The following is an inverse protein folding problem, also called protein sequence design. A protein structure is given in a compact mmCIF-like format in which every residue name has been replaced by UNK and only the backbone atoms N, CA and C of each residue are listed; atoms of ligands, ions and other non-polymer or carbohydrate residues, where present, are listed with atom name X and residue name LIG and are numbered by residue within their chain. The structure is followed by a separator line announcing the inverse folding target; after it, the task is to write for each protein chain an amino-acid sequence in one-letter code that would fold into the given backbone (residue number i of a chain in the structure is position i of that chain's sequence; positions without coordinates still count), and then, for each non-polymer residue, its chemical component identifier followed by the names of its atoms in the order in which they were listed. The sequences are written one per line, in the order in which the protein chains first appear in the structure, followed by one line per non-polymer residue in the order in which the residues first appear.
data_IF_022671263271
#
_entry.id   IF_022671263271
#
_cell.length_a   1.000
_cell.length_b   1.000
_cell.length_c   1.000
_cell.angle_alpha   90.00
_cell.angle_beta   90.00
_cell.angle_gamma   90.00
#
_symmetry.space_group_name_H-M   'P 1'
#
loop_
_entity.id
_entity.type
_entity.pdbx_description
1 polymer ?
#
# COMPACT_ATOMS: atom_id res chain seq x y z
N UNK A 1 -6.17 23.80 3.98
CA UNK A 1 -5.05 23.48 3.07
C UNK A 1 -5.00 25.20 2.44
N UNK A 2 -5.87 25.81 1.72
CA UNK A 2 -5.77 27.39 1.42
C UNK A 2 -5.37 27.92 3.17
N UNK A 3 -6.04 27.90 3.94
CA UNK A 3 -5.95 28.67 5.32
C UNK A 3 -4.40 28.11 5.97
N UNK A 4 -3.92 26.94 5.45
CA UNK A 4 -2.35 26.42 6.12
C UNK A 4 -1.67 27.22 5.39
N UNK A 5 -1.43 27.23 3.64
CA UNK A 5 -0.35 28.01 3.10
C UNK A 5 -0.67 29.68 3.09
N UNK A 6 -1.91 30.28 3.66
CA UNK A 6 -2.48 31.96 3.92
C UNK A 6 -2.96 31.72 5.26
N UNK A 7 -2.24 32.00 6.41
CA UNK A 7 -2.91 31.52 7.91
C UNK A 7 -3.51 33.07 8.08
N UNK A 8 -3.41 34.55 7.36
CA UNK A 8 -4.51 35.92 7.62
C UNK A 8 -5.67 35.17 6.98
N UNK A 9 -5.87 34.07 6.57
CA UNK A 9 -7.46 33.91 6.13
C UNK A 9 -8.01 32.96 7.17
N UNK A 10 -7.63 32.78 8.60
CA UNK A 10 -8.03 32.65 10.16
C UNK A 10 -8.86 33.31 10.41
N UNK A 11 -9.13 34.66 10.07
CA UNK A 11 -9.75 35.53 10.81
C UNK A 11 -11.13 36.16 9.57
N UNK A 12 -11.08 35.02 8.86
CA UNK A 12 -12.77 35.06 8.04
C UNK A 12 -13.70 34.56 8.72
N UNK A 13 -14.67 35.11 9.14
CA UNK A 13 -16.45 34.37 9.79
C UNK A 13 -16.60 33.53 8.69
N UNK A 14 -16.55 33.49 7.54
CA UNK A 14 -17.33 32.86 6.46
C UNK A 14 -16.89 31.29 6.46
N UNK A 15 -15.46 30.94 7.07
CA UNK A 15 -15.08 30.01 6.79
C UNK A 15 -15.49 29.41 7.80
N UNK A 16 -15.90 27.80 7.72
CA UNK A 16 -16.59 26.76 8.51
C UNK A 16 -15.92 26.32 9.99
N UNK A 17 -16.03 26.66 11.32
CA UNK A 17 -15.40 26.46 12.32
C UNK A 17 -14.53 25.27 12.51
N UNK A 18 -15.10 24.08 11.67
CA UNK A 18 -14.16 22.94 11.91
C UNK A 18 -12.73 23.18 10.90
N UNK A 19 -12.92 23.95 9.92
CA UNK A 19 -12.03 24.29 8.78
C UNK A 19 -10.92 25.19 10.01
N UNK A 20 -11.19 26.32 10.13
CA UNK A 20 -10.26 26.73 11.08
C UNK A 20 -9.61 26.33 12.13
N UNK A 21 -10.14 25.32 13.11
CA UNK A 21 -9.76 24.71 14.21
C UNK A 21 -8.99 23.54 13.83
N UNK A 22 -8.89 23.10 12.12
CA UNK A 22 -7.76 22.01 11.50
C UNK A 22 -6.60 22.68 11.41
N UNK A 23 -6.92 23.76 10.78
CA UNK A 23 -5.97 24.92 9.84
C UNK A 23 -5.08 24.62 11.14
N UNK A 24 -5.51 25.50 12.48
CA UNK A 24 -4.87 25.84 13.30
C UNK A 24 -4.04 24.66 14.50
N UNK A 25 -4.92 23.58 14.35
CA UNK A 25 -3.97 22.91 14.65
C UNK A 25 -2.84 22.05 13.85
N UNK A 26 -3.18 21.96 12.94
CA UNK A 26 -1.62 21.66 11.63
C UNK A 26 -0.59 22.83 12.04
N UNK A 27 -1.21 24.13 12.06
CA UNK A 27 0.05 25.08 12.33
C UNK A 27 0.58 24.75 13.44
N UNK A 28 -0.12 24.75 14.28
CA UNK A 28 0.77 24.81 15.81
C UNK A 28 1.87 23.52 15.76
N UNK A 29 1.24 22.13 15.22
CA UNK A 29 2.09 21.77 15.28
C UNK A 29 3.65 21.19 14.19
N UNK A 30 3.66 22.44 13.31
CA UNK A 30 4.67 22.47 12.12
C UNK A 30 5.30 23.85 13.05
N UNK A 31 6.81 23.82 12.90
CA UNK A 31 7.82 24.19 13.98
C UNK A 31 7.83 26.21 13.09
N UNK A 32 7.94 26.77 13.74
CA UNK A 32 7.22 28.53 13.83
C UNK A 32 5.99 28.14 12.79
N UNK A 33 4.97 27.63 13.40
CA UNK A 33 3.50 27.80 12.85
C UNK A 33 3.58 27.75 11.32
N UNK A 34 4.51 27.37 10.70
CA UNK A 34 4.43 26.95 9.18
C UNK A 34 4.61 26.09 8.23
N UNK A 35 3.86 25.75 7.45
CA UNK A 35 3.78 24.22 6.57
C UNK A 35 5.05 24.54 5.69
N UNK A 36 5.51 25.30 5.31
CA UNK A 36 7.21 24.82 4.59
C UNK A 36 8.06 24.72 5.54
N UNK A 37 8.03 24.17 7.08
CA UNK A 37 9.14 23.80 8.00
C UNK A 37 9.27 22.59 7.33
N UNK A 38 10.36 22.00 7.60
CA UNK A 38 11.10 20.59 7.45
C UNK A 38 10.18 19.80 9.00
N UNK A 39 9.74 18.48 8.34
CA UNK A 39 9.42 17.53 9.74
C UNK A 39 10.18 16.75 9.89
N UNK A 40 9.61 15.59 10.62
CA UNK A 40 10.60 14.37 10.78
C UNK A 40 10.67 13.40 9.39
N UNK A 41 11.69 12.72 8.98
CA UNK A 41 12.05 11.88 8.68
C UNK A 41 10.81 11.02 7.86
N UNK A 42 9.94 10.78 8.95
CA UNK A 42 9.11 9.79 8.99
C UNK A 42 7.33 10.71 9.04
N UNK A 43 7.27 11.97 9.18
CA UNK A 43 6.09 12.58 9.12
C UNK A 43 6.21 13.53 10.29
N UNK A 44 5.44 14.42 10.01
CA UNK A 44 4.53 15.19 11.18
C UNK A 44 4.13 14.47 12.64
N UNK A 45 4.84 14.65 13.64
CA UNK A 45 4.02 13.77 14.58
C UNK A 45 2.75 13.79 15.20
N UNK A 46 1.87 15.12 14.91
CA UNK A 46 0.19 15.07 14.78
C UNK A 46 -0.75 14.34 13.74
N UNK A 47 0.17 14.93 12.83
CA UNK A 47 -0.50 13.82 11.55
C UNK A 47 -0.62 12.45 11.62
N UNK A 48 1.11 11.87 11.94
CA UNK A 48 0.84 10.41 12.60
C UNK A 48 0.02 10.21 13.17
N UNK A 49 -0.03 10.66 14.69
CA UNK A 49 -1.11 10.00 15.39
C UNK A 49 -2.28 10.13 15.01
N UNK A 50 -3.00 11.30 14.28
CA UNK A 50 -3.85 11.38 14.17
C UNK A 50 -4.65 10.14 12.61
N UNK A 51 -3.71 9.91 11.84
CA UNK A 51 -3.57 8.54 11.04
C UNK A 51 -3.83 7.12 11.97
N UNK A 52 -3.14 7.18 13.33
CA UNK A 52 -2.98 5.90 13.99
C UNK A 52 -4.65 5.88 14.57
N UNK A 53 -4.98 6.78 14.96
CA UNK A 53 -6.26 7.52 15.23
C UNK A 53 -7.55 6.61 14.61
N UNK A 54 -7.56 6.88 13.06
CA UNK A 54 -8.31 6.75 12.34
C UNK A 54 -8.10 5.26 11.97
N UNK A 55 -6.84 4.78 11.30
CA UNK A 55 -6.40 3.33 11.69
C UNK A 55 -7.08 2.03 12.41
N UNK A 56 -7.03 2.80 14.07
CA UNK A 56 -8.00 1.87 14.76
C UNK A 56 -9.12 2.51 14.74
N UNK A 57 -9.87 3.62 14.75
CA UNK A 57 -11.66 3.63 14.47
C UNK A 57 -11.65 2.56 13.10
N UNK A 58 -11.34 2.45 12.28
CA UNK A 58 -11.46 1.77 10.93
C UNK A 58 -11.59 0.79 11.32
N UNK A 59 -10.34 0.08 11.93
CA UNK A 59 -10.29 -1.40 12.15
C UNK A 59 -10.76 -1.91 13.87
N UNK A 60 -12.18 -1.19 13.88
CA UNK A 60 -13.05 -1.71 15.07
C UNK A 60 -12.37 -1.83 16.34
N UNK A 61 -11.24 -1.20 16.66
CA UNK A 61 -10.54 -0.90 17.93
C UNK A 61 -8.89 -1.52 18.11
N UNK A 62 -8.59 -2.29 16.15
CA UNK A 62 -7.10 -2.62 17.00
C UNK A 62 -6.32 -1.70 16.83
N UNK A 63 -5.33 -2.20 17.93
CA UNK A 63 -4.69 -1.27 17.96
C UNK A 63 -3.31 -0.65 16.87
N UNK A 64 -3.39 0.68 16.49
CA UNK A 64 -2.46 1.33 15.61
C UNK A 64 -0.87 2.31 16.08
N UNK A 65 -0.44 2.55 15.96
CA UNK A 65 0.62 3.04 16.50
C UNK A 65 1.07 4.35 15.47
N UNK A 66 1.55 5.48 16.16
CA UNK A 66 2.16 6.79 15.55
C UNK A 66 3.48 6.10 14.99
N UNK A 67 4.39 5.12 15.86
CA UNK A 67 5.46 5.00 15.35
C UNK A 67 6.06 4.14 14.53
N UNK A 68 4.82 3.39 13.88
CA UNK A 68 4.63 2.63 12.67
C UNK A 68 4.05 2.98 11.63
N UNK A 69 4.11 4.48 11.25
CA UNK A 69 3.46 5.44 10.51
C UNK A 69 4.66 6.32 10.18
N UNK A 70 4.64 6.06 8.47
CA UNK A 70 5.67 6.66 7.52
C UNK A 70 4.89 7.69 6.44
N UNK A 71 4.88 8.57 6.75
CA UNK A 71 3.99 9.58 5.34
C UNK A 71 5.12 9.82 4.42
N UNK A 72 4.71 8.97 3.49
CA UNK A 72 5.64 8.97 2.15
C UNK A 72 4.51 10.32 0.81
N UNK A 73 5.35 10.81 -0.24
CA UNK A 73 5.14 11.60 -1.15
C UNK A 73 4.50 10.53 -2.17
N UNK A 74 2.99 10.13 -1.29
CA UNK A 74 2.21 8.81 -2.59
C UNK A 74 2.42 7.58 -2.30
N UNK A 75 1.91 7.20 -2.77
CA UNK A 75 1.98 5.12 -2.53
C UNK A 75 3.26 4.96 -3.52
N UNK A 76 3.26 5.22 -4.72
CA UNK A 76 4.29 4.65 -5.60
C UNK A 76 5.41 4.85 -5.19
N UNK A 77 6.07 6.07 -4.12
CA UNK A 77 7.42 6.12 -3.12
C UNK A 77 7.24 5.42 -2.47
N UNK A 78 5.96 5.11 -1.54
CA UNK A 78 6.26 4.09 -0.41
C UNK A 78 6.65 2.53 -0.74
N UNK A 79 5.66 2.45 -2.16
CA UNK A 79 6.24 0.83 -2.32
C UNK A 79 7.71 0.75 -2.89
N UNK A 80 7.84 1.78 -3.72
CA UNK A 80 9.08 1.53 -4.06
C UNK A 80 10.55 1.24 -3.12
N UNK A 81 10.31 2.65 -1.80
CA UNK A 81 11.00 2.15 -0.26
C UNK A 81 10.97 0.83 0.18
N UNK A 82 9.94 0.22 0.21
CA UNK A 82 9.25 -0.88 0.41
C UNK A 82 9.85 -2.06 -0.67
N UNK A 83 9.92 -2.17 -1.65
CA UNK A 83 10.66 -3.05 -2.54
C UNK A 83 12.15 -3.25 -2.32
N UNK A 84 12.78 -1.95 -2.09
CA UNK A 84 14.23 -1.67 -2.19
C UNK A 84 14.82 -2.04 -1.36
N UNK A 85 13.76 -2.23 -0.26
CA UNK A 85 14.46 -2.69 1.47
C UNK A 85 14.18 -4.39 1.31
N UNK A 86 13.34 -5.01 0.52
CA UNK A 86 12.99 -6.44 -0.12
C UNK A 86 14.53 -6.65 -0.85
N UNK A 87 14.87 -6.04 -1.53
CA UNK A 87 15.36 -6.11 -2.92
C UNK A 87 17.26 -6.95 -2.83
N UNK A 88 17.56 -7.77 -2.91
CA UNK A 88 18.41 -8.44 -2.62
C UNK A 88 18.84 -9.91 -3.73
N UNK A 89 20.19 -10.50 -3.42
CA UNK A 89 20.87 -11.74 -4.26
C UNK A 89 20.55 -11.40 -5.99
N UNK A 90 21.04 -12.54 -6.49
CA UNK A 90 21.02 -11.93 -8.21
C UNK A 90 20.99 -13.28 -8.70
N UNK A 91 20.84 -13.94 -10.10
CA UNK A 91 20.09 -14.71 -10.51
C UNK A 91 18.83 -15.57 -9.84
N UNK A 92 19.55 -16.29 -9.39
CA UNK A 92 18.15 -18.09 -8.50
C UNK A 92 18.21 -16.79 -7.25
N UNK A 93 19.02 -16.12 -6.42
CA UNK A 93 18.38 -16.01 -5.36
C UNK A 93 18.41 -14.48 -5.45
N UNK A 94 17.80 -13.85 -6.48
CA UNK A 94 17.32 -12.47 -6.94
C UNK A 94 16.19 -12.46 -5.98
N UNK A 95 15.49 -11.85 -5.42
CA UNK A 95 14.15 -11.20 -4.63
C UNK A 95 13.25 -11.36 -5.71
N UNK A 96 11.71 -12.09 -5.21
CA UNK A 96 10.57 -12.15 -6.02
C UNK A 96 9.61 -11.75 -5.29
N UNK A 97 8.33 -10.95 -5.84
CA UNK A 97 7.44 -10.25 -5.99
C UNK A 97 6.52 -11.08 -6.29
N UNK A 98 5.14 -12.19 -5.71
CA UNK A 98 4.02 -12.33 -6.40
C UNK A 98 2.76 -11.34 -6.50
N UNK A 99 3.10 -10.90 -8.13
CA UNK A 99 1.89 -10.25 -8.11
C UNK A 99 0.54 -10.58 -8.95
N UNK A 100 -0.78 -10.07 -8.87
CA UNK A 100 -2.16 -10.48 -9.86
C UNK A 100 -1.56 -9.92 -11.27
N UNK A 101 -2.59 -10.86 -11.96
CA UNK A 101 -2.30 -11.04 -13.12
C UNK A 101 -3.87 -10.81 -13.64
N UNK A 102 -4.45 -9.31 -13.86
CA UNK A 102 -3.86 -8.36 -14.47
C UNK A 102 -3.17 -7.83 -12.94
N UNK A 103 -2.45 -6.74 -13.20
CA UNK A 103 -1.45 -5.66 -12.29
C UNK A 103 -1.81 -4.41 -12.43
N UNK A 104 -1.85 -3.60 -11.44
CA UNK A 104 -1.59 -2.37 -11.46
C UNK A 104 -0.44 -1.91 -13.06
N UNK A 105 -0.71 -0.98 -13.55
CA UNK A 105 0.24 -0.41 -14.74
C UNK A 105 1.25 0.13 -14.54
N UNK A 106 1.36 0.88 -13.11
CA UNK A 106 3.20 1.09 -12.60
C UNK A 106 3.81 -0.06 -12.12
N UNK A 107 3.18 -1.29 -10.85
CA UNK A 107 3.82 -2.07 -10.87
C UNK A 107 4.95 -2.38 -11.35
N UNK A 108 4.84 -3.20 -12.41
CA UNK A 108 6.04 -3.94 -13.01
C UNK A 108 7.06 -2.95 -13.29
N UNK A 109 6.91 -1.73 -13.79
CA UNK A 109 8.41 -0.73 -14.10
C UNK A 109 9.03 -0.48 -12.61
N UNK A 110 8.23 -0.27 -11.27
CA UNK A 110 8.46 -0.10 -10.17
C UNK A 110 9.58 -1.42 -9.58
N UNK A 111 9.16 -2.43 -10.18
CA UNK A 111 9.96 -4.06 -9.49
C UNK A 111 11.35 -3.68 -10.37
N UNK A 112 10.95 -3.60 -11.51
CA UNK A 112 12.14 -3.41 -12.67
C UNK A 112 13.34 -2.65 -11.95
N UNK A 113 12.63 -1.27 -11.92
CA UNK A 113 13.73 -0.05 -11.43
C UNK A 113 14.26 -0.71 -9.75
N UNK A 114 13.75 -1.43 -9.05
CA UNK A 114 13.88 -2.18 -8.08
C UNK A 114 14.99 -3.23 -7.65
N UNK A 115 14.85 -3.64 -8.81
CA UNK A 115 15.89 -4.91 -9.41
C UNK A 115 15.32 -6.20 -9.21
N UNK A 116 14.01 -6.41 -8.96
CA UNK A 116 13.15 -7.50 -8.07
C UNK A 116 12.27 -8.05 -9.04
N UNK A 117 12.55 -9.28 -8.95
CA UNK A 117 11.19 -10.28 -9.54
C UNK A 117 10.11 -10.60 -9.89
N UNK A 118 9.32 -10.20 -10.84
CA UNK A 118 7.89 -10.41 -10.62
C UNK A 118 7.09 -11.66 -11.10
N UNK A 119 6.45 -12.17 -10.21
CA UNK A 119 6.09 -13.32 -10.24
C UNK A 119 4.72 -13.66 -10.39
N UNK A 120 4.33 -13.78 -11.48
CA UNK A 120 2.48 -13.47 -11.78
C UNK A 120 1.79 -14.65 -10.95
N UNK A 121 0.72 -14.42 -10.47
CA UNK A 121 -0.71 -15.30 -10.22
C UNK A 121 -1.27 -14.86 -11.31
N UNK A 122 -2.53 -16.01 -11.36
CA UNK A 122 -3.55 -15.20 -11.86
C UNK A 122 -5.04 -14.66 -11.12
N UNK A 123 -5.29 -14.21 -11.78
CA UNK A 123 -6.73 -14.40 -11.00
C UNK A 123 -7.96 -14.85 -11.54
N UNK A 124 -9.17 -15.23 -11.13
CA UNK A 124 -10.19 -15.78 -11.75
C UNK A 124 -11.16 -14.75 -12.29
N UNK A 125 -11.28 -14.24 -13.85
CA UNK A 125 -12.15 -13.58 -14.11
C UNK A 125 -13.52 -14.05 -13.88
N UNK A 126 -14.14 -15.22 -13.92
CA UNK A 126 -15.15 -15.93 -13.79
C UNK A 126 -15.94 -15.79 -12.35
N UNK A 127 -14.63 -15.87 -11.28
CA UNK A 127 -15.06 -15.36 -10.22
C UNK A 127 -14.95 -14.28 -9.53
N UNK A 128 -15.51 -13.05 -10.67
CA UNK A 128 -15.21 -11.53 -9.93
C UNK A 128 -13.49 -11.47 -9.60
N UNK A 129 -12.68 -11.71 -10.43
CA UNK A 129 -11.32 -11.56 -10.36
C UNK A 129 -10.70 -11.87 -8.93
N UNK A 130 -11.17 -13.04 -8.39
CA UNK A 130 -10.64 -13.65 -7.50
C UNK A 130 -9.21 -14.27 -7.22
N UNK A 131 -8.85 -14.31 -5.83
CA UNK A 131 -7.29 -14.39 -5.61
C UNK A 131 -7.42 -16.39 -5.46
N UNK A 132 -7.36 -16.91 -6.54
CA UNK A 132 -7.04 -18.66 -6.17
C UNK A 132 -5.85 -19.16 -4.97
N UNK A 133 -6.34 -19.75 -3.99
CA UNK A 133 -4.76 -20.40 -3.39
C UNK A 133 -4.13 -20.79 -3.63
N UNK A 134 -4.39 -21.95 -4.69
CA UNK A 134 -4.36 -22.76 -5.37
C UNK A 134 -3.49 -22.47 -6.50
N UNK A 135 -3.79 -21.48 -7.07
CA UNK A 135 -2.78 -20.71 -8.29
C UNK A 135 -1.31 -19.91 -7.39
N UNK A 136 -1.85 -19.59 -6.28
CA UNK A 136 -0.82 -18.58 -5.83
C UNK A 136 0.51 -19.81 -5.27
N UNK A 137 0.15 -20.80 -4.46
CA UNK A 137 0.66 -21.86 -4.03
C UNK A 137 1.69 -22.39 -5.95
N UNK A 138 1.19 -22.62 -6.90
CA UNK A 138 1.26 -22.92 -8.07
C UNK A 138 2.99 -21.86 -8.23
N UNK A 139 2.00 -20.47 -8.35
CA UNK A 139 3.23 -19.36 -8.89
C UNK A 139 4.68 -19.57 -7.59
N UNK A 140 4.09 -19.46 -6.39
CA UNK A 140 5.35 -19.67 -5.58
C UNK A 140 6.13 -20.54 -5.45
N UNK A 141 5.50 -22.40 -5.86
CA UNK A 141 6.64 -23.36 -6.05
C UNK A 141 7.59 -23.11 -7.46
N UNK A 142 6.33 -23.02 -8.60
CA UNK A 142 7.34 -22.67 -9.79
C UNK A 142 8.18 -21.85 -10.36
N UNK A 143 8.44 -20.95 -8.96
CA UNK A 143 9.01 -19.62 -9.03
C UNK A 143 10.12 -19.94 -8.57
N UNK A 144 10.25 -21.10 -7.40
CA UNK A 144 11.46 -21.37 -6.22
C UNK A 144 12.55 -22.15 -7.96
N UNK A 145 13.92 -21.57 -7.34
CA UNK A 145 15.09 -22.08 -8.33
C UNK A 145 15.14 -21.06 -9.34
N UNK A 146 14.06 -19.82 -9.85
CA UNK A 146 14.68 -18.81 -10.87
C UNK A 146 14.32 -17.71 -9.98
N UNK A 147 14.03 -17.07 -8.90
CA UNK A 147 14.34 -16.33 -8.07
C UNK A 147 13.80 -16.94 -6.71
N UNK A 148 14.00 -16.21 -5.81
CA UNK A 148 13.69 -16.41 -3.94
C UNK A 148 12.17 -15.77 -3.88
N UNK A 149 11.16 -16.00 -3.95
CA UNK A 149 9.87 -14.92 -3.28
C UNK A 149 10.00 -14.43 -1.88
N UNK A 150 9.61 -13.07 -1.94
CA UNK A 150 9.57 -12.92 -0.44
C UNK A 150 8.53 -11.58 0.10
N UNK A 151 7.77 -11.40 -0.58
CA UNK A 151 6.44 -10.83 -0.60
C UNK A 151 5.46 -10.79 -1.63
N UNK A 152 4.24 -10.67 -1.13
CA UNK A 152 3.07 -11.00 -2.18
C UNK A 152 2.48 -9.58 -2.07
N UNK A 153 2.23 -9.12 -3.22
CA UNK A 153 1.22 -7.71 -3.57
C UNK A 153 -0.02 -7.74 -3.63
N UNK A 154 -0.47 -7.15 -3.00
CA UNK A 154 -2.07 -7.35 -2.92
C UNK A 154 -2.93 -6.29 -3.37
N UNK A 155 -3.90 -5.83 -4.74
CA UNK A 155 -4.38 -4.66 -4.73
C UNK A 155 -5.97 -5.08 -4.28
N UNK A 156 -6.19 -3.70 -3.45
CA UNK A 156 -7.60 -4.16 -2.68
C UNK A 156 -8.22 -2.52 -2.37
N UNK A 157 -9.29 -2.02 -3.03
CA UNK A 157 -10.19 -2.59 -4.02
C UNK A 157 -9.24 -2.63 -5.58
N UNK A 158 -9.16 -4.02 -6.17
CA UNK A 158 -8.75 -4.41 -7.29
C UNK A 158 -8.29 -3.30 -8.31
N UNK A 159 -7.28 -3.11 -8.65
CA UNK A 159 -6.62 -2.38 -10.29
C UNK A 159 -5.77 -3.15 -11.11
N UNK A 160 -6.13 -3.37 -12.46
CA UNK A 160 -7.21 -2.81 -13.07
C UNK A 160 -8.93 -3.49 -12.92
N UNK A 161 -9.13 -4.44 -11.90
CA UNK A 161 -10.23 -5.17 -12.39
C UNK A 161 -11.37 -4.50 -11.61
N UNK A 162 -11.60 -3.71 -10.64
CA UNK A 162 -12.45 -2.86 -10.25
C UNK A 162 -13.11 -3.27 -9.42
N UNK A 163 -13.05 -4.67 -8.66
CA UNK A 163 -13.34 -4.98 -7.80
C UNK A 163 -12.63 -5.92 -6.41
N UNK A 164 -13.57 -5.96 -5.48
CA UNK A 164 -12.88 -6.25 -3.80
C UNK A 164 -12.19 -7.19 -3.82
N UNK A 165 -10.62 -7.95 -3.48
CA UNK A 165 -10.26 -8.78 -3.49
C UNK A 165 -10.68 -9.70 -2.32
N UNK A 166 -11.04 -10.94 -2.75
CA UNK A 166 -11.56 -11.78 -2.12
C UNK A 166 -11.05 -13.25 -2.54
N UNK A 167 -10.30 -13.94 -1.76
CA UNK A 167 -9.78 -15.12 -1.60
C UNK A 167 -11.11 -16.81 -1.77
N UNK A 168 -10.87 -17.48 -2.49
CA UNK A 168 -11.35 -18.84 -2.77
C UNK A 168 -10.13 -19.97 -2.68
N UNK A 169 -11.22 -21.07 -2.30
CA UNK A 169 -9.99 -21.93 -2.08
C UNK A 169 -10.72 -23.11 -3.41
N UNK A 170 -9.99 -23.58 -4.07
CA UNK A 170 -10.66 -24.62 -5.20
C UNK A 170 -10.68 -26.07 -4.30
N UNK A 171 -11.12 -27.03 -4.13
CA UNK A 171 -10.83 -28.10 -3.21
C UNK A 171 -10.24 -28.87 -4.79
N UNK A 172 -8.77 -29.27 -4.79
CA UNK A 172 -8.39 -30.66 -5.59
C UNK A 172 -9.37 -31.49 -6.26
N UNK A 173 -9.48 -30.82 -7.69
CA UNK A 173 -10.61 -31.85 -8.17
C UNK A 173 -10.17 -32.91 -8.49
N UNK A 174 -10.81 -33.97 -7.82
CA UNK A 174 -10.92 -35.72 -7.72
C UNK A 174 -11.80 -35.95 -8.80
N UNK A 175 -11.77 -35.31 -10.04
CA UNK A 175 -12.31 -35.54 -10.90
C UNK A 175 -11.96 -35.39 -12.76
N UNK A 176 -11.00 -36.08 -13.35
CA UNK A 176 -10.47 -36.63 -14.57
C UNK A 176 -9.42 -37.28 -14.67
N UNK A 177 -9.88 -38.36 -14.38
CA UNK A 177 -9.40 -39.92 -14.78
C UNK A 177 -10.24 -40.77 -15.03
N UNK A 178 -11.12 -41.00 -15.68
CA UNK A 178 -11.74 -42.26 -16.20
C UNK A 178 -11.05 -42.88 -17.58
N UNK A 179 -10.91 -43.95 -18.12
CA UNK A 179 -10.06 -44.76 -18.52
C UNK A 179 -10.39 -44.40 -20.39
#
# INVERSE_FOLDING_TARGET
LAVCLCPELLSDEHLPLDVRLRALRLLEACDGESVGSYTASSGLPHVRQTIAEFIMKRDEGVPAYAKNIFISSGAQRALMVIVKLLSGGEGRLQTGVLIPHPCPHGLLPLLDEAGVMAVPYRLIEEENWAVDLSELERALTTSRGRCEPRAIYISNPGNPTGRPAHFTARKPNSARYQP
#
